data_IF_534224443142
#
_entry.id   IF_534224443142
#
_cell.length_a   1.000
_cell.length_b   1.000
_cell.length_c   1.000
_cell.angle_alpha   90.00
_cell.angle_beta   90.00
_cell.angle_gamma   90.00
#
_symmetry.space_group_name_H-M   'P 1'
#
loop_
_entity.id
_entity.type
_entity.pdbx_description
1 polymer ?
#
# COMPACT_ATOMS: atom_id res chain seq x y z
N UNK A 1 8.87 17.17 1.15
CA UNK A 1 8.51 15.76 1.85
C UNK A 1 6.78 15.60 1.25
N UNK A 2 6.31 16.50 1.48
CA UNK A 2 4.66 16.76 1.17
C UNK A 2 4.13 16.13 0.15
N UNK A 3 4.81 16.60 -1.02
CA UNK A 3 4.53 15.82 -2.47
C UNK A 3 4.64 14.83 -2.47
N UNK A 4 6.19 14.37 -1.89
CA UNK A 4 6.32 12.76 -1.98
C UNK A 4 5.47 11.69 -1.60
N UNK A 5 4.84 11.99 -0.28
CA UNK A 5 3.85 11.38 0.22
C UNK A 5 2.69 11.34 -0.69
N UNK A 6 2.28 12.10 -0.75
CA UNK A 6 0.94 12.22 -2.25
C UNK A 6 1.52 11.41 -2.90
N UNK A 7 2.09 11.00 -3.91
CA UNK A 7 2.55 10.49 -4.75
C UNK A 7 2.60 9.05 -4.17
N UNK A 8 2.97 8.25 -3.47
CA UNK A 8 3.43 7.48 -3.15
C UNK A 8 2.27 6.97 -2.58
N UNK A 9 1.22 7.66 -1.72
CA UNK A 9 -0.15 7.10 -1.27
C UNK A 9 -0.90 6.87 -2.36
N UNK A 10 -0.84 7.86 -3.57
CA UNK A 10 -1.63 7.40 -4.97
C UNK A 10 -1.13 5.86 -5.76
N UNK A 11 0.33 5.87 -5.48
CA UNK A 11 1.07 4.94 -6.00
C UNK A 11 0.72 3.47 -5.18
N UNK A 12 1.01 3.13 -3.93
CA UNK A 12 0.10 2.21 -3.15
C UNK A 12 -1.40 2.16 -3.62
N UNK A 13 -2.25 3.15 -3.45
CA UNK A 13 -4.12 2.92 -3.93
C UNK A 13 -4.02 2.39 -5.20
N UNK A 14 -3.32 2.39 -5.92
CA UNK A 14 -3.57 2.12 -7.34
C UNK A 14 -2.76 0.56 -7.52
N UNK A 15 -1.81 0.07 -6.56
CA UNK A 15 -1.54 -0.99 -6.72
C UNK A 15 -2.30 -2.19 -6.20
N UNK A 16 -3.12 -1.40 -4.89
CA UNK A 16 -3.82 -2.24 -4.42
C UNK A 16 -5.17 -2.29 -5.14
N UNK A 17 -5.52 -1.67 -5.97
CA UNK A 17 -6.87 -1.74 -6.87
C UNK A 17 -6.37 -2.79 -7.93
N UNK A 18 -5.14 -2.67 -8.63
CA UNK A 18 -4.93 -3.48 -9.43
C UNK A 18 -4.48 -4.83 -9.26
N UNK A 19 -4.65 -5.45 -7.54
CA UNK A 19 -3.84 -6.74 -6.92
C UNK A 19 -5.73 -6.96 -6.86
N UNK A 20 -6.46 -6.28 -6.45
CA UNK A 20 -6.99 -6.39 -5.73
C UNK A 20 -8.69 -7.36 -7.05
N UNK A 21 -8.51 -6.44 -8.47
CA UNK A 21 -9.26 -6.51 -9.42
C UNK A 21 -8.63 -7.80 -10.04
N UNK A 22 -7.39 -8.00 -10.03
CA UNK A 22 -6.66 -9.64 -10.69
C UNK A 22 -6.52 -10.76 -9.37
N UNK A 23 -7.22 -10.56 -8.31
CA UNK A 23 -7.41 -11.78 -7.54
C UNK A 23 -8.76 -12.39 -8.27
N UNK A 24 -8.56 -13.90 -8.82
CA UNK A 24 -9.82 -14.82 -9.13
C UNK A 24 -10.89 -15.30 -7.85
N UNK A 25 -11.96 -14.69 -7.84
CA UNK A 25 -12.78 -14.20 -6.83
C UNK A 25 -13.82 -15.67 -6.96
N UNK A 26 -13.62 -16.29 -7.81
CA UNK A 26 -14.29 -18.18 -7.90
C UNK A 26 -13.46 -18.99 -7.41
N UNK A 27 -11.81 -18.96 -6.80
CA UNK A 27 -11.42 -19.84 -6.09
C UNK A 27 -10.84 -19.25 -4.97
N UNK A 28 -10.52 -19.99 -4.03
CA UNK A 28 -10.16 -19.56 -2.46
C UNK A 28 -8.89 -18.36 -2.74
N UNK A 29 -9.48 -17.47 -1.51
CA UNK A 29 -8.34 -16.39 -1.24
C UNK A 29 -6.43 -16.45 -1.37
N UNK A 30 -6.71 -17.64 -0.67
CA UNK A 30 -5.72 -18.14 -0.37
C UNK A 30 -4.92 -19.29 -1.42
N UNK A 31 -5.36 -19.58 -2.02
CA UNK A 31 -5.17 -20.26 -3.65
C UNK A 31 -3.66 -19.60 -3.78
N UNK A 32 -2.47 -20.85 -4.36
CA UNK A 32 -1.52 -20.96 -4.80
C UNK A 32 -1.57 -19.65 -5.81
N UNK A 33 -2.57 -19.48 -6.73
CA UNK A 33 -2.70 -18.21 -7.63
C UNK A 33 -2.78 -17.13 -6.97
N UNK A 34 -3.70 -17.37 -6.57
CA UNK A 34 -4.15 -15.89 -5.46
C UNK A 34 -2.83 -15.51 -4.40
N UNK A 35 -2.21 -16.20 -3.95
CA UNK A 35 -1.72 -16.15 -2.98
C UNK A 35 -0.24 -14.70 -3.66
N UNK A 36 0.14 -14.83 -4.61
CA UNK A 36 0.85 -13.34 -5.07
C UNK A 36 0.31 -12.09 -4.76
N UNK A 37 -1.65 -12.21 -5.42
CA UNK A 37 -1.95 -10.65 -5.02
C UNK A 37 -2.17 -10.39 -3.82
N UNK A 38 -2.25 -11.34 -2.68
CA UNK A 38 -2.78 -11.31 -1.85
C UNK A 38 -1.52 -10.83 -0.75
N UNK A 39 -0.42 -11.00 -1.21
CA UNK A 39 1.26 -10.60 -0.43
C UNK A 39 1.31 -9.05 -1.11
N UNK A 40 1.11 -9.30 -2.46
CA UNK A 40 1.06 -7.70 -2.98
C UNK A 40 0.39 -6.57 -2.49
N UNK A 41 -0.77 -6.57 -2.16
CA UNK A 41 -1.69 -6.29 -1.45
C UNK A 41 -1.21 -6.04 -0.09
N UNK A 42 -0.43 -7.21 1.18
CA UNK A 42 -0.75 -6.70 2.21
C UNK A 42 0.86 -6.04 2.00
N UNK A 43 1.84 -5.75 1.74
CA UNK A 43 3.44 -5.07 1.08
C UNK A 43 2.45 -3.95 1.04
N UNK A 44 1.43 -3.60 0.03
CA UNK A 44 1.15 -2.37 -0.10
C UNK A 44 0.27 -1.57 1.10
N UNK A 45 -0.05 -2.22 1.82
CA UNK A 45 -0.93 -1.98 2.82
C UNK A 45 -0.11 -1.49 4.13
N UNK A 46 1.28 -2.56 4.33
CA UNK A 46 2.55 -1.80 5.03
C UNK A 46 3.18 -0.68 4.78
N UNK A 47 3.03 -0.53 3.46
CA UNK A 47 3.73 0.57 2.55
C UNK A 47 3.38 1.96 3.02
N UNK A 48 2.16 1.71 2.84
CA UNK A 48 1.12 3.09 3.53
C UNK A 48 1.26 3.35 5.05
N UNK A 49 1.29 2.39 5.72
CA UNK A 49 1.62 2.29 7.00
C UNK A 49 3.11 3.32 7.46
N UNK A 50 3.94 2.64 6.89
CA UNK A 50 5.32 3.46 6.51
C UNK A 50 4.97 4.62 6.10
N UNK A 51 4.53 5.05 5.17
CA UNK A 51 4.33 6.35 4.48
C UNK A 51 3.71 7.34 5.49
N UNK A 52 2.45 6.88 6.50
CA UNK A 52 2.01 7.95 7.65
C UNK A 52 2.75 7.94 8.78
N UNK A 53 3.81 6.81 9.14
CA UNK A 53 5.11 7.38 10.01
C UNK A 53 6.07 8.35 9.83
N UNK A 54 6.27 8.08 8.69
CA UNK A 54 7.10 8.99 8.07
C UNK A 54 6.78 10.50 7.58
N UNK A 55 5.42 10.75 7.13
CA UNK A 55 4.70 11.83 7.13
C UNK A 55 4.70 12.58 8.32
N UNK A 56 4.27 11.57 9.32
CA UNK A 56 4.27 12.16 11.13
C UNK A 56 5.49 12.64 11.42
N UNK A 57 6.53 11.67 10.88
CA UNK A 57 7.76 12.42 11.62
C UNK A 57 8.20 13.49 10.89
N UNK A 58 7.85 13.44 9.72
CA UNK A 58 8.34 14.51 9.09
C UNK A 58 8.09 16.32 9.16
N UNK A 59 7.19 15.86 10.49
CA UNK A 59 5.95 17.56 10.57
C UNK A 59 6.21 17.60 11.98
N UNK A 60 7.08 16.56 12.60
CA UNK A 60 6.99 17.06 14.33
C UNK A 60 8.70 17.46 14.33
N UNK A 61 9.50 17.09 13.33
CA UNK A 61 11.19 17.71 12.88
C UNK A 61 10.74 19.45 12.94
N UNK A 62 9.72 19.23 12.20
CA UNK A 62 9.79 20.69 11.65
C UNK A 62 9.32 21.98 12.55
N UNK A 63 8.80 21.44 13.95
CA UNK A 63 8.79 22.43 14.80
C UNK A 63 9.41 22.76 15.31
N UNK A 64 10.69 23.90 15.35
CA UNK A 64 11.33 24.60 16.10
C UNK A 64 10.73 25.70 16.61
#
# INVERSE_FOLDING_TARGET
>A
MQKFYKVFLVIFIVFIGINVYAIDWQTDILSEDNLKFVFSIAAAVIGLILLFVLDTWSRIGVKK
#
